data_IF_381781593108
#
_entry.id   IF_381781593108
#
_cell.length_a   1.000
_cell.length_b   1.000
_cell.length_c   1.000
_cell.angle_alpha   90.00
_cell.angle_beta   90.00
_cell.angle_gamma   90.00
#
_symmetry.space_group_name_H-M   'P 1'
#
loop_
_entity.id
_entity.type
_entity.pdbx_description
1 polymer ?
#
# COMPACT_ATOMS: atom_id res chain seq x y z
N UNK A 1 29.37 1.24 11.90
CA UNK A 1 29.23 1.52 10.94
C UNK A 1 29.00 3.28 10.56
N UNK A 2 30.34 3.16 9.15
CA UNK A 2 29.97 4.60 8.84
C UNK A 2 29.12 5.17 8.24
N UNK A 3 28.24 6.34 8.64
CA UNK A 3 27.05 6.99 8.43
C UNK A 3 27.64 7.65 6.73
N UNK A 4 28.89 8.14 6.63
CA UNK A 4 28.90 9.29 5.44
C UNK A 4 29.17 8.15 4.46
N UNK A 5 29.37 6.72 4.71
CA UNK A 5 29.54 5.74 3.38
C UNK A 5 28.08 5.18 2.93
N UNK A 6 27.36 5.09 3.98
CA UNK A 6 26.10 4.49 3.79
C UNK A 6 25.25 5.63 3.14
N UNK A 7 25.05 6.92 3.53
CA UNK A 7 24.57 7.87 2.34
C UNK A 7 25.02 7.98 1.38
N UNK A 8 26.50 8.25 0.83
CA UNK A 8 26.85 8.87 -0.36
C UNK A 8 26.65 7.32 -1.07
N UNK A 9 26.16 6.18 -0.99
CA UNK A 9 25.93 4.32 -1.34
C UNK A 9 24.41 4.80 -1.75
N UNK A 10 23.26 5.30 -0.63
CA UNK A 10 21.78 5.60 -1.27
C UNK A 10 21.71 6.48 -2.36
N UNK A 11 22.90 7.81 -1.86
CA UNK A 11 21.94 9.01 -2.81
C UNK A 11 22.56 8.49 -4.06
N UNK A 12 24.04 8.06 -4.45
CA UNK A 12 24.11 7.86 -6.06
C UNK A 12 23.49 6.21 -6.35
N UNK A 13 22.75 5.62 -5.23
CA UNK A 13 22.42 4.78 -5.87
C UNK A 13 20.86 5.29 -6.90
N UNK A 14 20.20 5.57 -5.84
CA UNK A 14 18.79 6.71 -6.11
C UNK A 14 19.13 7.43 -7.24
N UNK A 15 20.12 8.17 -7.49
CA UNK A 15 20.19 8.97 -8.52
C UNK A 15 20.64 8.48 -9.90
N UNK A 16 21.25 7.67 -10.00
CA UNK A 16 21.94 6.88 -11.09
C UNK A 16 21.02 5.49 -11.67
N UNK A 17 20.44 4.85 -10.39
CA UNK A 17 19.83 3.54 -10.82
C UNK A 17 18.41 3.64 -10.76
N UNK A 18 18.17 3.79 -9.56
CA UNK A 18 16.82 3.07 -9.08
C UNK A 18 15.42 4.40 -9.76
N UNK A 19 16.16 5.83 -9.51
CA UNK A 19 15.11 6.95 -10.45
C UNK A 19 14.73 6.40 -11.51
N UNK A 20 16.13 6.34 -12.84
CA UNK A 20 15.72 5.70 -13.85
C UNK A 20 15.01 4.37 -13.99
N UNK A 21 14.98 3.43 -12.74
CA UNK A 21 14.30 2.31 -13.12
C UNK A 21 12.88 2.59 -13.00
N UNK A 22 12.71 3.19 -11.80
CA UNK A 22 11.33 3.93 -11.71
C UNK A 22 10.67 4.36 -12.78
N UNK A 23 11.31 5.54 -13.40
CA UNK A 23 10.67 6.10 -14.33
C UNK A 23 10.44 4.68 -15.11
N UNK A 24 11.43 3.76 -15.86
CA UNK A 24 10.91 2.76 -16.76
C UNK A 24 9.65 1.41 -16.36
N UNK A 25 9.55 1.98 -14.61
CA UNK A 25 8.88 1.19 -14.48
C UNK A 25 7.33 1.49 -13.98
N UNK A 26 7.09 3.06 -14.28
CA UNK A 26 5.72 3.96 -14.16
C UNK A 26 5.43 3.44 -15.54
N UNK A 27 6.25 3.45 -16.37
CA UNK A 27 5.68 2.99 -18.04
C UNK A 27 4.90 2.14 -18.04
N UNK A 28 5.41 1.13 -17.55
CA UNK A 28 4.38 -0.04 -17.75
C UNK A 28 2.80 -0.32 -17.12
N UNK A 29 1.91 -0.56 -17.84
CA UNK A 29 0.68 -0.13 -17.36
C UNK A 29 0.52 -1.80 -16.30
N UNK A 30 1.07 -1.91 -15.51
CA UNK A 30 0.92 -3.32 -14.75
C UNK A 30 -0.22 -3.62 -13.80
N UNK A 31 -1.17 -2.74 -13.89
CA UNK A 31 -2.92 -3.00 -12.89
C UNK A 31 -2.70 -3.88 -12.58
N UNK A 32 -3.30 -4.53 -11.20
CA UNK A 32 -3.66 -5.13 -10.21
C UNK A 32 -4.78 -5.99 -11.18
N UNK A 33 -4.93 -7.87 -11.22
CA UNK A 33 -6.07 -8.39 -11.62
C UNK A 33 -7.28 -7.66 -11.33
N UNK A 34 -8.03 -7.21 -10.19
CA UNK A 34 -8.80 -7.22 -10.68
C UNK A 34 -9.47 -5.76 -11.04
N UNK A 35 -8.55 -5.03 -11.80
CA UNK A 35 -8.12 -4.20 -12.66
C UNK A 35 -7.84 -4.42 -13.76
N UNK A 36 -7.43 -5.71 -14.51
CA UNK A 36 -7.20 -6.07 -15.74
C UNK A 36 -7.44 -7.76 -15.60
N UNK A 37 -8.79 -8.02 -15.81
CA UNK A 37 -9.30 -9.41 -16.18
C UNK A 37 -7.99 -10.22 -17.13
N UNK A 38 -7.23 -9.45 -18.20
CA UNK A 38 -6.51 -10.09 -19.16
C UNK A 38 -4.86 -10.28 -18.91
N UNK A 39 -4.55 -9.44 -17.36
CA UNK A 39 -3.21 -9.19 -17.14
C UNK A 39 -2.23 -10.60 -17.83
N UNK A 40 -2.54 -11.79 -17.62
CA UNK A 40 -1.90 -13.10 -18.22
C UNK A 40 -1.14 -12.31 -20.01
N UNK A 41 -2.97 -12.60 -20.02
CA UNK A 41 -2.55 -12.16 -21.53
C UNK A 41 -1.84 -10.99 -21.97
N UNK A 42 -1.57 -9.87 -21.65
CA UNK A 42 -1.29 -8.63 -21.68
C UNK A 42 0.31 -8.31 -21.53
N UNK A 43 0.45 -9.36 -20.59
CA UNK A 43 2.05 -9.69 -20.22
C UNK A 43 2.68 -8.33 -19.10
N UNK A 44 1.91 -7.30 -19.19
CA UNK A 44 2.51 -6.12 -18.29
C UNK A 44 3.07 -6.34 -16.91
N UNK A 45 2.27 -7.37 -16.28
CA UNK A 45 3.23 -7.96 -15.18
C UNK A 45 3.84 -8.62 -14.73
N UNK A 46 4.75 -9.63 -15.81
CA UNK A 46 5.68 -10.30 -16.17
C UNK A 46 6.78 -9.28 -16.59
N UNK A 47 6.81 -8.29 -17.72
CA UNK A 47 7.44 -7.05 -17.99
C UNK A 47 7.87 -6.09 -16.99
N UNK A 48 7.01 -6.00 -15.38
CA UNK A 48 7.32 -5.34 -14.44
C UNK A 48 8.50 -5.97 -13.75
N UNK A 49 8.00 -7.39 -13.63
CA UNK A 49 8.60 -8.65 -12.88
C UNK A 49 9.90 -8.74 -13.38
N UNK A 50 10.54 -8.43 -14.44
CA UNK A 50 11.41 -8.78 -15.09
C UNK A 50 12.25 -7.58 -14.83
N UNK A 51 12.13 -6.51 -15.39
CA UNK A 51 12.63 -5.40 -14.73
C UNK A 51 12.48 -5.32 -13.63
N UNK A 52 12.25 -5.46 -12.14
CA UNK A 52 12.60 -5.30 -11.20
C UNK A 52 13.42 -6.58 -10.31
N UNK A 53 13.13 -7.72 -10.60
CA UNK A 53 14.14 -8.91 -10.65
C UNK A 53 15.78 -8.98 -11.57
N UNK A 54 15.75 -8.00 -13.03
CA UNK A 54 16.81 -8.03 -13.09
C UNK A 54 17.56 -6.64 -12.55
N UNK A 55 17.16 -5.74 -12.03
CA UNK A 55 17.59 -4.83 -11.52
C UNK A 55 17.98 -5.22 -10.14
N UNK A 56 17.17 -6.03 -9.19
CA UNK A 56 18.00 -6.74 -7.87
C UNK A 56 19.03 -8.04 -8.36
N UNK A 57 18.79 -8.64 -9.68
CA UNK A 57 20.34 -9.26 -10.10
C UNK A 57 21.31 -8.46 -10.30
N UNK A 58 21.45 -7.49 -11.09
CA UNK A 58 22.67 -6.62 -11.23
C UNK A 58 23.16 -5.63 -10.06
N UNK A 59 22.51 -5.69 -9.16
CA UNK A 59 22.68 -5.02 -7.83
C UNK A 59 22.60 -5.75 -6.22
N UNK A 60 23.25 -7.21 -7.10
CA UNK A 60 23.08 -8.25 -5.96
C UNK A 60 23.81 -7.88 -4.95
N UNK A 61 23.42 -8.69 -3.50
CA UNK A 61 24.62 -8.64 -2.29
C UNK A 61 25.23 -9.94 -2.90
N UNK A 62 26.51 -10.13 -2.36
CA UNK A 62 27.21 -11.42 -1.53
C UNK A 62 26.08 -12.32 -1.76
N UNK A 63 26.00 -14.02 -1.32
CA UNK A 63 24.95 -15.18 -1.04
C UNK A 63 23.66 -14.69 -0.83
N UNK A 64 23.52 -13.61 -1.55
CA UNK A 64 21.88 -13.38 -2.06
C UNK A 64 21.24 -14.34 -2.37
N UNK A 65 20.05 -14.82 -2.70
CA UNK A 65 19.36 -15.77 -3.42
C UNK A 65 18.28 -14.97 -3.71
N UNK A 66 17.75 -15.35 -5.02
CA UNK A 66 16.93 -14.26 -5.82
C UNK A 66 15.83 -15.34 -6.30
N UNK A 67 14.78 -15.51 -6.42
CA UNK A 67 14.11 -16.37 -7.06
C UNK A 67 12.60 -15.50 -7.78
N UNK A 68 11.98 -16.05 -8.48
CA UNK A 68 10.98 -15.24 -9.10
C UNK A 68 9.84 -16.50 -9.03
N UNK A 69 9.10 -16.62 -8.36
CA UNK A 69 8.07 -17.71 -8.34
C UNK A 69 6.68 -17.52 -8.35
N UNK A 70 6.06 -18.61 -9.02
CA UNK A 70 4.51 -18.32 -9.74
C UNK A 70 3.87 -20.09 -9.69
N UNK A 71 3.16 -19.88 -8.38
CA UNK A 71 1.98 -21.01 -8.25
C UNK A 71 1.24 -21.26 -9.57
N UNK A 72 0.34 -22.49 -9.47
CA UNK A 72 -0.39 -22.60 -10.36
C UNK A 72 -1.67 -21.62 -10.30
N UNK A 73 -2.01 -20.87 -11.53
CA UNK A 73 -3.32 -19.87 -11.49
C UNK A 73 -2.98 -18.46 -10.84
N UNK A 74 -1.93 -18.23 -10.19
CA UNK A 74 -1.68 -17.32 -9.35
C UNK A 74 -1.01 -16.26 -10.38
N UNK A 75 -0.90 -14.80 -9.68
CA UNK A 75 0.07 -13.43 -9.92
C UNK A 75 1.52 -13.93 -9.39
N UNK A 76 2.88 -13.69 -10.21
CA UNK A 76 3.86 -14.22 -9.76
C UNK A 76 4.34 -13.54 -8.19
N UNK A 77 5.61 -13.37 -7.77
CA UNK A 77 5.93 -13.41 -6.82
C UNK A 77 7.60 -13.56 -6.71
N UNK A 78 8.23 -12.06 -6.49
CA UNK A 78 9.65 -12.01 -6.47
C UNK A 78 9.99 -12.15 -4.77
N UNK A 79 10.97 -13.44 -4.56
CA UNK A 79 11.44 -13.81 -3.44
C UNK A 79 13.14 -13.41 -3.41
N UNK A 80 12.93 -12.87 -2.43
CA UNK A 80 14.80 -12.68 -1.82
C UNK A 80 15.61 -12.90 -0.84
N UNK A 81 16.67 -13.90 -0.79
CA UNK A 81 17.29 -14.21 0.94
C UNK A 81 18.31 -13.46 0.35
N UNK A 82 18.58 -12.68 1.73
CA UNK A 82 20.25 -12.35 2.04
C UNK A 82 20.60 -13.10 3.65
N UNK A 83 21.60 -14.05 3.63
CA UNK A 83 21.57 -14.29 4.62
C UNK A 83 22.36 -13.00 5.65
N UNK A 84 22.41 -13.20 7.05
CA UNK A 84 22.65 -11.92 7.34
C UNK A 84 23.36 -12.94 8.95
N UNK A 85 23.83 -12.38 10.16
CA UNK A 85 23.87 -12.59 11.11
C UNK A 85 22.76 -12.65 12.35
N UNK A 86 23.20 -13.75 13.20
CA UNK A 86 22.25 -14.23 14.66
C UNK A 86 21.15 -15.00 13.49
N UNK A 87 20.33 -14.89 14.44
CA UNK A 87 19.07 -16.35 14.46
C UNK A 87 17.67 -15.13 14.39
N UNK A 88 18.02 -13.92 14.45
CA UNK A 88 16.80 -12.94 13.64
C UNK A 88 16.44 -13.11 12.59
N UNK A 89 15.24 -12.86 12.00
CA UNK A 89 14.42 -12.82 10.65
C UNK A 89 13.96 -11.32 10.74
N UNK A 90 14.39 -10.72 9.05
CA UNK A 90 13.20 -9.35 8.72
C UNK A 90 12.84 -9.54 7.35
N UNK A 91 11.54 -9.81 7.74
CA UNK A 91 11.05 -9.29 6.56
C UNK A 91 10.55 -8.26 5.89
N UNK A 92 11.28 -8.14 4.52
CA UNK A 92 11.11 -6.67 3.85
C UNK A 92 9.45 -6.99 2.80
N UNK A 93 8.39 -6.34 3.17
CA UNK A 93 7.80 -6.69 2.06
C UNK A 93 6.57 -5.43 1.42
N UNK A 94 6.75 -5.53 0.39
CA UNK A 94 6.31 -4.55 -1.26
C UNK A 94 5.42 -5.21 -2.20
N UNK A 95 4.49 -4.35 -3.15
CA UNK A 95 4.43 -4.95 -3.78
C UNK A 95 4.75 -4.55 -5.25
N UNK A 96 4.29 -4.76 -6.27
CA UNK A 96 4.59 -4.44 -7.85
C UNK A 96 3.62 -4.20 -8.57
N UNK A 97 1.89 -4.48 -8.48
CA UNK A 97 1.22 -4.52 -9.22
C UNK A 97 0.81 -2.91 -8.94
N UNK A 98 -0.45 -2.36 -9.73
CA UNK A 98 -0.98 -0.90 -9.44
C UNK A 98 -2.16 -1.03 -10.01
N UNK A 99 -2.66 0.08 -8.72
CA UNK A 99 -4.30 0.96 -9.13
C UNK A 99 -3.93 1.26 -10.35
N UNK A 100 -5.55 1.57 -11.17
CA UNK A 100 -6.08 1.99 -12.60
C UNK A 100 -5.61 3.17 -12.56
N UNK A 101 -6.08 3.84 -13.77
CA UNK A 101 -5.23 4.99 -14.33
C UNK A 101 -6.20 6.27 -13.58
N UNK A 102 -6.92 6.00 -12.91
CA UNK A 102 -7.63 7.47 -12.39
C UNK A 102 -8.24 8.54 -13.54
N UNK A 103 -8.68 9.56 -12.60
CA UNK A 103 -8.82 10.67 -13.73
C UNK A 103 -8.75 12.16 -12.47
N UNK A 104 -8.35 13.22 -13.13
CA UNK A 104 -7.99 14.30 -12.12
C UNK A 104 -6.51 14.68 -12.48
N UNK A 105 -5.44 14.20 -13.17
CA UNK A 105 -4.40 14.21 -13.54
C UNK A 105 -4.15 15.94 -14.24
N UNK A 106 -2.97 16.61 -13.62
CA UNK A 106 -2.83 17.60 -13.84
C UNK A 106 -2.25 17.69 -14.92
N UNK A 107 -2.38 19.21 -15.93
CA UNK A 107 -1.90 18.76 -17.47
C UNK A 107 -0.70 18.69 -17.41
N UNK A 108 -0.20 17.54 -18.22
CA UNK A 108 1.16 17.29 -18.63
C UNK A 108 1.25 15.89 -18.11
N UNK A 109 0.23 15.65 -16.79
CA UNK A 109 0.87 14.47 -15.82
C UNK A 109 0.05 13.07 -16.33
N UNK A 110 0.76 12.16 -15.91
CA UNK A 110 -0.60 11.18 -16.32
C UNK A 110 0.31 9.61 -15.66
N UNK A 111 -0.58 8.57 -15.68
CA UNK A 111 -0.29 7.53 -14.76
C UNK A 111 0.59 6.95 -15.28
N UNK A 112 0.75 6.61 -16.70
CA UNK A 112 2.08 5.56 -17.59
C UNK A 112 3.00 6.74 -18.19
N UNK A 113 3.32 7.92 -17.54
CA UNK A 113 3.81 9.33 -18.38
C UNK A 113 4.95 9.93 -17.66
N UNK A 114 5.90 8.94 -16.87
CA UNK A 114 6.30 9.17 -15.90
C UNK A 114 7.18 10.98 -15.78
N UNK A 115 6.86 11.80 -15.20
CA UNK A 115 7.82 13.30 -15.12
C UNK A 115 8.30 13.63 -13.93
N UNK A 116 9.67 13.56 -14.14
CA UNK A 116 10.44 13.78 -13.57
C UNK A 116 10.88 15.36 -13.04
N UNK A 117 10.30 16.29 -12.10
CA UNK A 117 10.36 17.49 -12.00
C UNK A 117 10.79 18.25 -10.54
N UNK A 118 12.30 18.74 -10.72
CA UNK A 118 12.81 18.77 -9.83
C UNK A 118 13.13 17.33 -8.86
N UNK A 119 13.09 17.16 -7.90
CA UNK A 119 13.03 16.43 -6.73
C UNK A 119 11.70 15.34 -6.74
N UNK A 120 10.61 15.59 -7.28
CA UNK A 120 9.43 14.75 -7.75
C UNK A 120 9.45 13.99 -8.72
N UNK A 121 9.25 12.79 -8.88
CA UNK A 121 8.86 11.74 -9.76
C UNK A 121 6.92 11.54 -10.34
N UNK A 122 6.20 11.86 -10.85
CA UNK A 122 5.11 11.72 -11.18
C UNK A 122 4.85 10.54 -11.91
N UNK A 123 3.82 9.86 -11.41
CA UNK A 123 3.43 8.47 -12.18
C UNK A 123 2.89 7.75 -11.19
N UNK A 124 2.04 6.50 -11.90
CA UNK A 124 1.31 5.81 -10.61
C UNK A 124 2.54 4.41 -10.77
N UNK A 125 2.28 4.31 -9.08
CA UNK A 125 3.03 3.00 -8.94
C UNK A 125 4.27 3.22 -8.30
N UNK A 126 4.89 4.38 -8.57
CA UNK A 126 6.15 4.46 -8.39
C UNK A 126 6.82 4.49 -6.72
N UNK A 127 5.61 5.08 -5.75
CA UNK A 127 5.54 5.23 -4.63
C UNK A 127 4.82 4.12 -3.59
N UNK A 128 3.66 3.73 -5.01
CA UNK A 128 2.76 2.82 -3.97
C UNK A 128 2.81 1.96 -5.22
N UNK A 129 4.06 0.35 -5.19
CA UNK A 129 4.90 0.34 -4.06
C UNK A 129 6.50 0.10 -4.86
N UNK A 130 6.21 0.38 -6.51
CA UNK A 130 7.39 0.17 -6.96
C UNK A 130 8.91 0.40 -6.46
N UNK A 131 8.59 1.20 -5.75
CA UNK A 131 10.11 1.25 -4.97
C UNK A 131 10.27 0.35 -3.64
N UNK A 132 9.89 -0.29 -3.35
CA UNK A 132 9.97 -1.15 -2.05
C UNK A 132 11.17 -2.17 -2.36
N UNK A 133 11.03 -3.00 -3.60
CA UNK A 133 12.08 -3.67 -3.58
C UNK A 133 13.87 -3.38 -3.89
N UNK A 134 14.24 -1.69 -4.25
CA UNK A 134 14.77 -1.00 -4.79
C UNK A 134 15.26 -0.37 -3.11
N UNK A 135 14.30 -0.49 -2.78
CA UNK A 135 15.20 0.70 -1.30
C UNK A 135 15.20 -0.49 -0.38
N UNK A 136 14.57 -1.74 -0.62
CA UNK A 136 15.13 -2.97 0.57
C UNK A 136 16.53 -3.55 0.20
N UNK A 137 16.78 -3.45 -0.98
CA UNK A 137 18.02 -3.77 -1.56
C UNK A 137 19.28 -3.25 -1.02
N UNK A 138 19.12 -1.72 -1.37
CA UNK A 138 19.32 -0.71 -1.59
C UNK A 138 19.98 -0.16 0.11
N UNK A 139 19.15 -0.69 1.25
CA UNK A 139 19.24 -0.36 2.63
C UNK A 139 20.00 -1.68 3.14
N UNK A 140 19.79 -2.65 3.03
CA UNK A 140 21.10 -3.90 3.36
C UNK A 140 22.62 -3.79 2.44
N UNK A 141 22.28 -3.14 1.65
CA UNK A 141 23.81 -2.99 0.77
C UNK A 141 24.78 -1.73 1.39
N UNK A 142 23.88 -0.72 1.70
CA UNK A 142 24.19 0.13 2.26
C UNK A 142 24.64 0.01 3.78
N UNK A 143 24.01 -0.89 4.39
CA UNK A 143 24.93 -1.21 5.98
C UNK A 143 25.97 -2.20 5.40
N UNK A 144 25.88 -2.95 4.66
CA UNK A 144 27.23 -3.82 4.69
C UNK A 144 28.49 -3.15 4.34
N UNK A 145 28.17 -1.79 3.20
CA UNK A 145 29.28 -0.92 2.85
C UNK A 145 29.39 -0.47 3.76
N UNK A 146 28.92 0.24 4.81
CA UNK A 146 29.33 0.85 6.29
C UNK A 146 29.69 0.04 7.18
N UNK A 147 30.32 -0.66 6.98
CA UNK A 147 30.75 -1.59 7.75
C UNK A 147 29.50 -2.06 8.81
N UNK A 148 28.40 -2.19 8.62
CA UNK A 148 27.33 -2.86 9.55
C UNK A 148 26.98 -4.35 9.46
N UNK A 149 26.59 -4.80 10.31
CA UNK A 149 25.99 -6.02 10.33
C UNK A 149 24.23 -6.00 10.43
N UNK A 150 23.82 -6.75 9.68
CA UNK A 150 22.04 -7.11 9.57
C UNK A 150 21.63 -8.56 9.94
N UNK A 151 20.26 -9.08 10.75
CA UNK A 151 20.25 -10.23 10.62
C UNK A 151 19.61 -10.56 9.35
N UNK A 152 19.42 -11.97 9.54
CA UNK A 152 18.94 -12.28 7.51
C UNK A 152 17.40 -11.51 7.33
N UNK A 153 17.73 -10.90 6.11
CA UNK A 153 17.15 -10.08 5.30
C UNK A 153 16.22 -11.41 4.33
N UNK A 154 15.09 -11.26 4.30
CA UNK A 154 13.79 -11.80 3.54
C UNK A 154 13.07 -10.53 2.87
N UNK A 155 12.93 -10.88 1.05
CA UNK A 155 12.28 -9.53 0.89
C UNK A 155 11.23 -10.27 -0.25
N UNK A 156 10.11 -9.98 0.01
CA UNK A 156 8.84 -10.52 -0.39
C UNK A 156 8.22 -8.97 -1.52
N UNK A 157 8.20 -9.23 -2.40
CA UNK A 157 7.52 -8.90 -3.44
C UNK A 157 6.24 -9.06 -4.16
N UNK A 158 4.85 -8.89 -3.85
CA UNK A 158 3.65 -9.63 -4.61
C UNK A 158 3.01 -9.02 -5.62
N UNK A 159 1.98 -9.14 -6.41
CA UNK A 159 1.44 -8.97 -7.42
C UNK A 159 -0.02 -8.94 -7.95
N UNK A 160 -0.36 -9.08 -6.60
CA UNK A 160 -1.63 -8.49 -6.27
C UNK A 160 -2.36 -7.91 -5.23
N UNK A 161 -1.55 -6.78 -4.42
CA UNK A 161 -1.97 -6.62 -3.59
C UNK A 161 -3.37 -5.46 -3.56
N UNK A 162 -2.97 -4.75 -4.68
CA UNK A 162 -4.12 -3.25 -4.83
C UNK A 162 -5.49 -4.61 -5.67
N UNK A 163 -5.28 -5.72 -5.64
CA UNK A 163 -6.92 -6.96 -5.78
C UNK A 163 -7.51 -7.40 -4.44
N UNK A 164 -6.18 -6.93 -3.09
CA UNK A 164 -6.79 -7.92 -1.51
C UNK A 164 -5.79 -8.55 -1.51
N UNK A 165 -4.76 -8.65 -2.02
CA UNK A 165 -3.29 -9.70 -1.95
C UNK A 165 -4.40 -11.23 -1.40
N UNK A 166 -5.03 -11.65 -2.29
CA UNK A 166 -5.84 -13.00 -2.11
C UNK A 166 -4.76 -14.27 -2.51
N UNK A 167 -3.34 -13.43 -3.44
CA UNK A 167 -2.58 -14.46 -3.68
C UNK A 167 -1.73 -14.90 -2.50
N UNK A 168 -1.63 -13.81 -1.65
CA UNK A 168 -0.18 -13.88 -1.12
C UNK A 168 -0.10 -15.08 0.03
N UNK A 169 -1.44 -14.90 0.64
CA UNK A 169 -1.73 -16.11 1.80
C UNK A 169 -1.19 -17.83 1.34
N UNK A 170 -1.38 -18.02 -0.31
CA UNK A 170 -0.67 -19.36 -0.18
C UNK A 170 1.00 -19.35 -0.68
N UNK A 171 1.40 -17.90 -1.01
CA UNK A 171 2.83 -18.03 -1.02
C UNK A 171 3.44 -18.01 0.39
N UNK A 172 2.46 -17.52 0.99
CA UNK A 172 3.26 -17.49 2.45
C UNK A 172 3.28 -18.75 3.13
N UNK A 173 2.17 -19.70 2.79
CA UNK A 173 2.29 -21.05 2.92
C UNK A 173 3.15 -22.05 2.41
N UNK A 174 3.60 -21.67 0.88
CA UNK A 174 4.38 -22.38 -0.07
C UNK A 174 5.85 -22.00 0.90
N UNK A 175 6.21 -20.88 1.42
CA UNK A 175 7.01 -20.45 1.79
C UNK A 175 7.60 -20.36 2.82
N UNK A 176 6.57 -20.62 3.97
CA UNK A 176 6.49 -20.66 5.55
C UNK A 176 7.60 -21.42 6.08
N UNK A 177 8.43 -22.25 5.53
CA UNK A 177 9.85 -23.00 6.26
C UNK A 177 11.17 -22.74 5.59
N UNK A 178 11.19 -22.24 4.40
CA UNK A 178 12.06 -20.78 3.87
C UNK A 178 12.38 -19.08 4.56
N UNK A 179 10.78 -18.81 4.89
CA UNK A 179 10.40 -17.87 5.76
C UNK A 179 11.22 -17.39 7.21
N UNK A 180 10.76 -19.28 7.48
CA UNK A 180 10.80 -19.22 8.95
C UNK A 180 9.95 -18.51 10.54
N UNK A 181 10.26 -18.21 11.41
CA UNK A 181 9.67 -17.09 12.43
C UNK A 181 10.65 -15.71 12.33
N UNK A 182 10.00 -14.65 11.77
CA UNK A 182 10.41 -13.40 11.72
C UNK A 182 10.09 -12.38 12.80
N UNK A 183 11.38 -12.14 13.15
CA UNK A 183 11.54 -10.97 14.69
C UNK A 183 10.83 -9.58 14.10
N UNK A 184 11.18 -9.00 13.39
CA UNK A 184 10.21 -7.61 12.17
C UNK A 184 9.84 -8.32 10.79
N UNK A 185 8.88 -7.73 10.79
CA UNK A 185 8.25 -7.06 9.56
C UNK A 185 8.19 -5.93 9.56
N UNK A 186 8.59 -5.33 8.07
CA UNK A 186 8.89 -3.85 7.83
C UNK A 186 7.93 -4.07 6.42
N UNK A 187 6.62 -3.25 6.03
CA UNK A 187 5.95 -3.17 5.02
C UNK A 187 5.84 -1.56 4.48
N UNK A 188 6.94 -1.81 3.10
CA UNK A 188 7.20 -0.08 2.87
C UNK A 188 6.24 0.30 2.10
N UNK A 189 4.82 -0.22 2.11
CA UNK A 189 3.53 0.32 1.24
C UNK A 189 3.44 1.30 2.70
N UNK A 190 3.58 2.66 2.37
CA UNK A 190 3.18 3.63 3.64
C UNK A 190 3.56 5.19 3.17
N UNK A 191 2.12 5.72 3.03
CA UNK A 191 2.54 7.15 2.95
C UNK A 191 3.59 8.04 3.81
N UNK A 192 4.14 9.15 3.80
CA UNK A 192 4.78 10.24 5.00
C UNK A 192 3.72 11.20 5.13
N UNK A 193 3.75 11.61 6.46
CA UNK A 193 2.94 12.79 6.36
C UNK A 193 3.79 14.27 5.64
N UNK A 194 5.00 14.50 5.69
CA UNK A 194 6.19 15.59 5.08
C UNK A 194 6.91 14.37 4.81
N UNK A 195 8.30 15.30 4.04
CA UNK A 195 9.74 14.87 3.63
C UNK A 195 10.18 15.56 4.50
N UNK A 196 10.29 16.00 5.80
CA UNK A 196 11.36 16.86 6.44
C UNK A 196 11.65 15.58 7.84
N UNK A 197 10.77 14.49 7.79
CA UNK A 197 11.67 13.50 8.54
C UNK A 197 10.76 12.25 8.67
N UNK A 198 11.38 11.17 9.44
CA UNK A 198 11.16 9.78 8.90
C UNK A 198 9.55 9.34 9.58
N UNK A 199 8.86 9.02 8.50
CA UNK A 199 7.52 8.74 8.81
C UNK A 199 7.17 6.95 9.36
N UNK A 200 6.76 6.45 10.55
CA UNK A 200 6.50 5.23 10.86
C UNK A 200 5.00 5.08 11.04
N UNK A 201 4.44 4.37 10.02
CA UNK A 201 3.45 3.90 10.57
C UNK A 201 3.02 2.73 11.57
N UNK A 202 2.54 2.79 13.00
CA UNK A 202 2.65 1.86 14.09
C UNK A 202 1.15 0.62 14.10
N UNK A 203 0.23 1.85 13.87
CA UNK A 203 -0.95 1.59 14.12
C UNK A 203 -1.98 1.68 12.72
N UNK A 204 -2.79 0.84 12.25
CA UNK A 204 -3.94 1.17 11.60
C UNK A 204 -5.00 0.74 12.01
N UNK A 205 -6.62 1.28 11.24
CA UNK A 205 -7.65 1.16 11.91
C UNK A 205 -8.55 0.33 11.26
N UNK A 206 -9.28 -0.75 11.67
CA UNK A 206 -9.68 -1.97 10.97
C UNK A 206 -10.58 -1.72 10.01
N UNK A 207 -11.36 -2.13 9.12
CA UNK A 207 -12.11 -2.07 8.35
C UNK A 207 -12.93 -3.55 8.28
N UNK A 208 -14.11 -3.02 8.22
CA UNK A 208 -15.37 -3.95 7.96
C UNK A 208 -15.97 -3.77 6.38
N UNK A 209 -16.00 -4.58 5.87
CA UNK A 209 -16.69 -3.75 4.35
C UNK A 209 -17.58 -5.26 3.83
N UNK A 210 -18.56 -4.63 3.19
CA UNK A 210 -19.76 -5.80 2.26
C UNK A 210 -20.62 -5.15 1.57
N UNK A 211 -21.49 -5.55 0.95
CA UNK A 211 -22.96 -5.31 0.21
C UNK A 211 -24.21 -5.84 0.93
N UNK A 212 -25.07 -4.09 1.75
CA UNK A 212 -25.81 -4.14 2.35
C UNK A 212 -27.37 -4.62 1.14
N UNK A 213 -28.09 -5.63 1.17
CA UNK A 213 -29.23 -5.54 -0.03
C UNK A 213 -30.18 -5.66 0.15
N UNK A 214 -31.49 -4.57 0.26
CA UNK A 214 -32.65 -4.46 0.68
C UNK A 214 -33.81 -5.00 -0.63
N UNK A 215 -34.16 -6.15 -0.91
CA UNK A 215 -35.09 -6.55 -1.80
C UNK A 215 -36.96 -6.92 -0.91
N UNK A 216 -37.75 -6.08 -1.56
CA UNK A 216 -39.06 -5.84 -1.32
C UNK A 216 -39.80 -6.81 -2.44
N UNK A 217 -39.24 -6.98 -3.68
CA UNK A 217 -39.93 -7.20 -4.51
C UNK A 217 -39.22 -8.05 -5.23
N UNK A 218 -39.92 -9.06 -6.08
CA UNK A 218 -39.03 -9.76 -7.07
C UNK A 218 -39.06 -8.94 -8.38
N UNK A 219 -39.66 -8.54 -8.83
CA UNK A 219 -39.48 -7.94 -10.02
C UNK A 219 -39.97 -6.58 -9.79
N UNK A 220 -40.25 -5.45 -10.69
CA UNK A 220 -40.52 -4.00 -11.05
C UNK A 220 -42.14 -3.91 -10.99
N UNK A 221 -42.85 -2.75 -10.39
CA UNK A 221 -44.11 -2.78 -10.44
C UNK A 221 -44.72 -1.06 -10.53
N UNK A 222 -45.76 -1.13 -11.56
CA UNK A 222 -46.09 0.29 -11.48
C UNK A 222 -46.20 1.46 -10.10
N UNK A 223 -45.23 2.33 -10.15
CA UNK A 223 -45.21 3.59 -8.93
C UNK A 223 -46.97 3.67 -8.45
N UNK A 224 -47.57 3.82 -9.23
CA UNK A 224 -49.14 4.29 -9.07
C UNK A 224 -49.92 3.25 -8.13
N UNK A 225 -49.68 2.19 -8.48
CA UNK A 225 -50.36 0.53 -7.83
C UNK A 225 -49.56 0.53 -6.65
N UNK A 226 -48.02 0.73 -6.58
CA UNK A 226 -47.29 0.52 -5.47
C UNK A 226 -47.48 1.33 -4.27
N UNK A 227 -47.24 2.85 -4.37
CA UNK A 227 -47.38 3.58 -3.47
C UNK A 227 -48.30 3.57 -2.45
N UNK A 228 -47.73 3.48 -0.67
CA UNK A 228 -48.17 3.26 0.31
C UNK A 228 -48.56 1.44 -0.01
N UNK A 229 -48.72 1.26 -0.21
CA UNK A 229 -48.77 -0.90 -0.02
C UNK A 229 -47.34 -1.29 -0.03
N UNK A 230 -46.38 -1.04 -0.68
CA UNK A 230 -44.95 -1.86 -0.90
C UNK A 230 -44.05 -0.53 0.25
N UNK A 231 -43.40 -1.09 0.80
CA UNK A 231 -42.55 -0.93 1.88
C UNK A 231 -41.28 -0.30 0.72
N UNK A 232 -40.92 0.88 1.39
CA UNK A 232 -40.01 1.47 0.57
C UNK A 232 -38.58 0.66 1.28
N UNK A 233 -37.93 0.32 0.10
CA UNK A 233 -36.66 -0.37 0.37
C UNK A 233 -35.31 0.51 0.75
N UNK A 234 -35.27 2.30 0.05
CA UNK A 234 -34.43 2.93 1.04
C UNK A 234 -34.59 3.11 2.49
N UNK A 235 -36.04 2.96 2.55
CA UNK A 235 -36.47 3.51 4.79
C UNK A 235 -36.19 2.31 5.03
N UNK A 236 -36.19 1.08 4.56
CA UNK A 236 -35.23 -0.15 5.60
C UNK A 236 -34.18 -0.05 5.45
N UNK A 237 -33.56 0.42 4.13
CA UNK A 237 -31.96 0.50 4.12
C UNK A 237 -31.21 1.48 5.01
N UNK A 238 -31.79 2.28 5.15
CA UNK A 238 -31.58 3.44 6.18
C UNK A 238 -31.84 2.94 7.83
N UNK A 239 -32.80 2.47 8.00
CA UNK A 239 -32.99 1.92 9.19
C UNK A 239 -32.08 0.45 9.73
N UNK A 240 -31.61 -0.17 8.66
CA UNK A 240 -30.66 -1.15 8.78
C UNK A 240 -29.50 -0.48 9.24
N UNK A 241 -28.83 0.75 8.62
CA UNK A 241 -27.87 1.33 8.89
C UNK A 241 -27.52 2.47 10.10
N UNK A 242 -28.69 3.00 10.15
CA UNK A 242 -28.72 3.83 11.61
C UNK A 242 -28.52 2.93 13.17
N UNK A 243 -28.88 1.29 12.68
CA UNK A 243 -28.16 -0.10 13.56
C UNK A 243 -26.78 0.34 13.56
N UNK A 244 -26.14 0.72 13.13
CA UNK A 244 -24.26 0.14 12.44
C UNK A 244 -23.70 1.39 13.32
N UNK A 245 -24.12 3.13 12.31
CA UNK A 245 -23.66 4.18 13.09
C UNK A 245 -25.06 4.99 13.56
N UNK A 246 -24.57 6.03 13.97
CA UNK A 246 -25.54 7.64 13.71
C UNK A 246 -25.35 8.46 12.58
N UNK A 247 -26.45 8.50 12.30
CA UNK A 247 -26.45 9.50 10.81
C UNK A 247 -26.40 10.57 10.65
N UNK A 248 -26.20 11.10 12.38
CA UNK A 248 -25.77 12.72 12.50
C UNK A 248 -24.43 13.17 13.16
N UNK A 249 -23.99 12.02 13.71
CA UNK A 249 -22.17 12.04 14.60
C UNK A 249 -21.38 11.46 13.38
N UNK A 250 -21.57 10.35 12.76
CA UNK A 250 -20.83 8.88 12.49
C UNK A 250 -20.44 8.51 13.64
N UNK A 251 -20.82 8.30 14.64
CA UNK A 251 -20.55 7.20 15.53
C UNK A 251 -20.53 5.75 15.29
N UNK A 252 -20.09 5.07 15.47
CA UNK A 252 -20.04 3.31 15.56
C UNK A 252 -20.85 3.03 16.66
N UNK A 253 -22.14 2.73 16.53
CA UNK A 253 -23.08 2.24 17.42
C UNK A 253 -22.97 0.86 17.98
N UNK A 254 -22.33 -0.23 17.01
CA UNK A 254 -22.16 -1.68 17.14
C UNK A 254 -20.87 -1.97 18.27
N UNK A 255 -20.65 -2.02 19.56
CA UNK A 255 -19.55 -2.53 19.95
C UNK A 255 -18.65 -3.28 19.61
N UNK A 256 -19.05 -4.21 19.04
CA UNK A 256 -18.25 -4.86 18.85
C UNK A 256 -17.24 -4.81 16.91
N UNK A 257 -17.34 -3.45 16.49
CA UNK A 257 -16.62 -2.43 15.64
C UNK A 257 -16.11 -1.43 16.48
N UNK A 258 -16.14 -1.65 18.18
CA UNK A 258 -15.04 -0.47 18.70
C UNK A 258 -14.01 -1.20 19.40
N UNK A 259 -12.94 -0.24 19.55
CA UNK A 259 -11.66 -0.95 20.03
C UNK A 259 -11.38 0.34 21.09
N UNK A 260 -10.78 -0.49 22.05
CA UNK A 260 -10.05 0.47 23.30
C UNK A 260 -8.85 1.51 22.12
N UNK A 261 -8.31 2.12 22.54
CA UNK A 261 -7.08 2.46 21.34
C UNK A 261 -5.94 2.84 23.07
N UNK A 262 -5.17 2.81 22.62
CA UNK A 262 -4.11 2.31 23.66
C UNK A 262 -3.17 3.79 23.72
N UNK A 263 -3.06 3.93 25.23
CA UNK A 263 -2.61 5.47 25.33
C UNK A 263 -1.49 6.04 25.00
N UNK A 264 -0.96 4.94 24.29
CA UNK A 264 1.00 5.29 23.96
C UNK A 264 0.08 5.91 22.35
N UNK A 265 -0.98 5.07 21.69
CA UNK A 265 -1.57 5.65 20.34
C UNK A 265 -1.88 7.09 20.12
N UNK A 266 -2.38 7.25 21.21
CA UNK A 266 -3.57 8.98 21.28
C UNK A 266 -2.03 9.86 21.32
N UNK A 267 -1.01 8.99 22.71
CA UNK A 267 -0.34 10.62 22.27
C UNK A 267 0.61 11.01 21.51
N UNK A 268 1.05 9.34 20.29
CA UNK A 268 1.40 9.47 18.86
C UNK A 268 0.69 10.66 18.04
N UNK A 269 -1.13 9.94 18.03
CA UNK A 269 -1.33 10.78 17.16
C UNK A 269 -1.48 12.27 17.28
N UNK A 270 -1.28 12.90 18.81
CA UNK A 270 -1.29 14.10 19.58
C UNK A 270 0.32 14.55 18.48
N UNK A 271 1.07 14.26 18.64
CA UNK A 271 2.24 14.44 18.01
C UNK A 271 2.71 14.59 16.69
N UNK A 272 1.68 13.78 15.69
CA UNK A 272 1.38 13.67 14.28
C UNK A 272 0.46 15.47 14.12
N UNK A 273 -1.00 14.85 14.60
CA UNK A 273 -1.73 16.14 14.35
C UNK A 273 -0.95 17.58 14.48
N UNK A 274 0.05 17.93 15.75
CA UNK A 274 1.16 19.13 15.90
C UNK A 274 1.90 19.30 14.66
N UNK A 275 2.36 17.84 14.54
CA UNK A 275 3.83 18.43 13.50
C UNK A 275 2.56 18.84 11.91
N UNK A 276 1.09 18.35 11.63
CA UNK A 276 0.85 18.28 10.32
C UNK A 276 0.06 19.65 10.05
N UNK A 277 -0.28 19.46 11.37
CA UNK A 277 -1.65 20.99 11.55
C UNK A 277 -2.83 20.69 10.73
N UNK A 278 -3.10 22.21 9.91
CA UNK A 278 -4.04 22.13 8.76
C UNK A 278 -3.66 20.90 7.82
N UNK A 279 -2.61 20.80 7.39
CA UNK A 279 -1.94 19.64 6.54
C UNK A 279 -2.58 18.18 6.61
N UNK A 280 -3.01 17.97 7.39
CA UNK A 280 -4.15 16.59 7.78
C UNK A 280 -5.00 16.43 6.80
N UNK A 281 -5.97 17.64 6.68
CA UNK A 281 -6.84 17.92 5.88
C UNK A 281 -6.90 18.94 4.60
N UNK A 282 -6.17 19.87 3.96
CA UNK A 282 -5.49 20.74 3.66
C UNK A 282 -5.15 20.11 1.99
N UNK A 283 -5.20 19.02 2.37
CA UNK A 283 -4.56 17.91 0.90
C UNK A 283 -5.68 17.37 0.11
N UNK A 284 -6.97 17.64 0.76
CA UNK A 284 -8.20 17.40 0.00
C UNK A 284 -9.10 18.43 -0.95
N UNK A 285 -9.21 18.23 -2.05
CA UNK A 285 -10.09 19.33 -2.88
C UNK A 285 -11.09 19.42 -2.35
N UNK A 286 -11.59 20.11 -1.27
CA UNK A 286 -13.21 20.39 -0.93
C UNK A 286 -13.94 21.00 -1.85
N UNK A 287 -15.39 20.65 -2.33
CA UNK A 287 -16.23 20.94 -2.96
C UNK A 287 -17.10 22.31 -1.80
N UNK A 288 -16.91 23.51 -2.52
CA UNK A 288 -17.24 24.73 -2.10
C UNK A 288 -17.41 24.86 -0.86
N UNK A 289 -17.98 25.20 -0.06
CA UNK A 289 -18.03 25.45 2.06
C UNK A 289 -18.09 24.00 2.43
N UNK A 290 -17.69 22.73 2.05
CA UNK A 290 -17.20 21.93 2.85
C UNK A 290 -16.33 21.51 3.84
N UNK A 291 -16.34 21.77 5.16
CA UNK A 291 -15.65 20.84 5.98
C UNK A 291 -14.68 19.61 6.17
N UNK A 292 -13.65 19.45 6.95
CA UNK A 292 -13.32 17.95 7.54
C UNK A 292 -14.48 17.94 8.60
N UNK A 293 -14.75 16.58 8.47
CA UNK A 293 -15.59 15.69 9.72
C UNK A 293 -14.45 16.13 11.09
N UNK A 294 -13.41 16.16 11.07
CA UNK A 294 -12.78 16.12 12.45
C UNK A 294 -11.64 16.70 11.92
N UNK A 295 -10.65 17.30 13.36
CA UNK A 295 -9.47 18.03 13.39
C UNK A 295 -8.60 17.95 14.30
N UNK A 296 -7.32 18.24 14.15
CA UNK A 296 -6.17 17.79 15.05
C UNK A 296 -6.08 16.29 15.12
N UNK A 297 -6.16 16.52 16.49
CA UNK A 297 -5.93 14.70 16.88
C UNK A 297 -7.00 14.03 16.55
N UNK A 298 -8.39 13.99 16.77
CA UNK A 298 -9.48 13.24 15.56
C UNK A 298 -8.93 13.04 14.33
N UNK A 299 -8.73 13.93 13.51
CA UNK A 299 -8.66 13.70 12.23
C UNK A 299 -7.37 12.79 12.03
N UNK A 300 -6.15 12.26 12.81
CA UNK A 300 -5.55 11.45 12.79
C UNK A 300 -6.00 10.22 13.42
N UNK A 301 -6.78 9.99 13.90
CA UNK A 301 -7.05 9.07 14.60
C UNK A 301 -8.52 8.09 13.96
N UNK A 302 -9.24 8.81 13.38
CA UNK A 302 -10.50 8.69 12.55
C UNK A 302 -9.81 8.46 11.14
#
# INVERSE_FOLDING_TARGET
>A
MDNAVATELIESTWDKSITPSLIDYIRIPNKSPAFDPDWKKNGYMDEAVTLISDWCRANAIDDMALEVIQLEGRTPLIYIDVPGVGEDCVVLYGHLDKQPEMVGWHEGLGPWSPVLDGDRLYGRGGADDGYSAFASLTAIRAVRAAGGQHARCVVIIEACEESGSFDLPHYIDYLQDRIGTPSLVICLDSGCGNYDQLWCTTSLRGIVAGNLEVRVLDEGVHSGDASGIVPSSFRILRQLLDRIDDSTTGTILLDALKVEIPSQRLRQAEVVAQVLGEAVHDKFPWRGDMRPAATGTEAVLN
#
